data_IF_018629687389
#
_entry.id   IF_018629687389
#
_cell.length_a   1.000
_cell.length_b   1.000
_cell.length_c   1.000
_cell.angle_alpha   90.00
_cell.angle_beta   90.00
_cell.angle_gamma   90.00
#
_symmetry.space_group_name_H-M   'P 1'
#
loop_
_entity.id
_entity.type
_entity.pdbx_description
1 polymer ?
#
# COMPACT_ATOMS: atom_id res chain seq x y z
N UNK A 1 24.28 -42.93 -18.21
CA UNK A 1 24.56 -42.28 -17.07
C UNK A 1 22.94 -42.17 -16.75
N UNK A 2 22.13 -42.63 -15.90
CA UNK A 2 20.79 -42.51 -15.50
C UNK A 2 20.89 -41.13 -14.78
N UNK A 3 20.51 -40.16 -15.16
CA UNK A 3 20.12 -39.21 -14.41
C UNK A 3 18.74 -38.77 -13.12
N UNK A 4 18.50 -39.45 -12.37
CA UNK A 4 17.86 -39.11 -11.56
C UNK A 4 16.89 -38.35 -12.00
N UNK A 5 15.80 -38.88 -12.28
CA UNK A 5 14.49 -38.33 -13.16
C UNK A 5 13.62 -37.55 -11.73
N UNK A 6 14.76 -35.82 -11.24
CA UNK A 6 13.66 -34.94 -10.33
C UNK A 6 12.28 -34.55 -10.47
N UNK A 7 11.85 -34.90 -9.26
CA UNK A 7 10.05 -34.94 -9.32
C UNK A 7 9.46 -33.96 -9.62
N UNK A 8 9.91 -33.52 -10.75
CA UNK A 8 9.09 -32.51 -11.56
C UNK A 8 7.33 -31.92 -11.49
N UNK A 9 6.54 -33.09 -11.14
CA UNK A 9 5.52 -32.77 -10.70
C UNK A 9 5.63 -31.54 -9.23
N UNK A 10 6.30 -31.75 -8.59
CA UNK A 10 6.33 -30.19 -7.23
C UNK A 10 6.77 -29.37 -8.30
N UNK A 11 7.28 -29.15 -9.38
CA UNK A 11 8.00 -27.87 -9.44
C UNK A 11 7.19 -26.84 -10.60
N UNK A 12 5.97 -27.44 -11.43
CA UNK A 12 4.83 -27.01 -12.38
C UNK A 12 3.95 -26.22 -11.42
N UNK A 13 3.70 -26.98 -9.77
CA UNK A 13 2.68 -26.76 -8.56
C UNK A 13 3.71 -25.77 -8.09
N UNK A 14 4.85 -25.45 -7.27
CA UNK A 14 5.58 -24.88 -6.24
C UNK A 14 5.57 -23.40 -7.30
N UNK A 15 5.90 -23.63 -9.24
CA UNK A 15 6.34 -22.00 -9.15
C UNK A 15 4.59 -21.17 -9.84
N UNK A 16 3.53 -22.32 -9.67
CA UNK A 16 1.92 -21.34 -10.33
C UNK A 16 1.94 -21.07 -8.98
N UNK A 17 2.16 -21.69 -7.77
CA UNK A 17 1.56 -20.85 -6.42
C UNK A 17 2.54 -19.98 -5.63
N UNK A 18 3.58 -20.14 -6.23
CA UNK A 18 4.46 -18.49 -6.47
C UNK A 18 4.28 -17.36 -6.80
N UNK A 19 3.97 -17.81 -7.95
CA UNK A 19 3.17 -16.21 -8.73
C UNK A 19 1.94 -16.71 -7.83
N UNK A 20 1.07 -16.91 -7.96
CA UNK A 20 -0.05 -16.25 -7.06
C UNK A 20 0.34 -15.40 -5.66
N UNK A 21 1.32 -15.80 -5.12
CA UNK A 21 1.55 -14.82 -3.63
C UNK A 21 2.47 -13.96 -4.19
N UNK A 22 3.10 -13.53 -5.52
CA UNK A 22 3.71 -12.44 -5.74
C UNK A 22 2.54 -11.86 -6.13
N UNK A 23 1.71 -11.82 -7.40
CA UNK A 23 0.48 -11.42 -7.70
C UNK A 23 -0.37 -10.40 -5.98
N UNK A 24 -0.14 -10.92 -5.42
CA UNK A 24 -0.70 -10.93 -3.65
C UNK A 24 -0.22 -10.21 -3.41
N UNK A 25 1.43 -10.20 -3.28
CA UNK A 25 1.79 -9.12 -2.78
C UNK A 25 2.07 -7.80 -3.70
N UNK A 26 2.13 -7.86 -5.24
CA UNK A 26 2.10 -6.95 -5.41
C UNK A 26 0.89 -6.20 -5.32
N UNK A 27 -0.47 -6.54 -5.55
CA UNK A 27 -1.79 -6.10 -4.97
C UNK A 27 -1.59 -5.44 -3.56
N UNK A 28 -1.17 -6.03 -2.65
CA UNK A 28 -1.91 -5.70 -1.66
C UNK A 28 -0.80 -4.62 -0.84
N UNK A 29 0.23 -4.77 -0.99
CA UNK A 29 1.65 -3.71 -0.32
C UNK A 29 1.00 -2.17 -1.22
N UNK A 30 0.86 -1.59 -2.23
CA UNK A 30 0.14 -0.55 -2.92
C UNK A 30 -0.96 0.10 -1.97
N UNK A 31 -1.90 -1.22 -1.76
CA UNK A 31 -3.08 -0.81 -1.11
C UNK A 31 -2.62 -0.62 0.53
N UNK A 32 -2.06 -1.38 1.21
CA UNK A 32 -2.26 -0.74 2.44
C UNK A 32 -1.13 0.75 2.40
N UNK A 33 0.06 0.95 1.74
CA UNK A 33 0.33 2.30 1.75
C UNK A 33 -0.57 3.69 1.46
N UNK A 34 -1.41 3.04 0.51
CA UNK A 34 -2.13 4.05 -0.18
C UNK A 34 -3.34 4.28 1.32
N UNK A 35 -3.87 3.52 1.98
CA UNK A 35 -4.79 3.83 3.30
C UNK A 35 -3.86 4.78 4.49
N UNK A 36 -2.42 4.25 4.49
CA UNK A 36 -1.65 4.81 5.39
C UNK A 36 -1.69 6.46 4.99
N UNK A 37 -1.82 6.32 3.65
CA UNK A 37 -0.94 7.93 3.17
C UNK A 37 -2.60 8.90 3.39
N UNK A 38 -3.92 7.91 2.99
CA UNK A 38 -5.26 8.73 3.18
C UNK A 38 -5.45 8.84 4.55
N UNK A 39 -4.85 8.33 5.59
CA UNK A 39 -5.06 8.20 6.94
C UNK A 39 -4.18 9.85 7.56
N UNK A 40 -3.04 9.84 6.97
CA UNK A 40 -2.28 10.72 7.19
C UNK A 40 -2.70 12.65 6.62
N UNK A 41 -3.05 12.25 5.62
CA UNK A 41 -4.04 13.47 4.69
C UNK A 41 -5.29 14.37 5.60
N UNK A 42 -6.08 13.02 6.05
CA UNK A 42 -7.13 13.73 6.84
C UNK A 42 -6.83 14.14 7.85
N UNK A 43 -5.60 13.59 8.89
CA UNK A 43 -4.89 14.03 10.08
C UNK A 43 -4.82 15.16 9.90
N UNK A 44 -3.78 15.32 8.84
CA UNK A 44 -3.32 17.29 8.66
C UNK A 44 -4.12 18.17 8.05
N UNK A 45 -4.94 17.54 7.09
CA UNK A 45 -6.32 18.32 7.10
C UNK A 45 -7.15 18.96 8.47
N UNK A 46 -6.93 18.19 9.29
CA UNK A 46 -7.85 18.21 10.33
C UNK A 46 -6.94 19.25 11.29
N UNK A 47 -5.31 19.15 11.18
CA UNK A 47 -4.48 20.25 11.88
C UNK A 47 -4.63 21.17 11.48
N UNK A 48 -4.75 21.14 10.02
CA UNK A 48 -5.05 22.85 9.32
C UNK A 48 -6.03 23.53 9.56
N UNK A 49 -7.53 22.92 9.71
CA UNK A 49 -8.57 23.31 9.90
C UNK A 49 -8.39 23.96 11.51
N UNK A 50 -7.61 23.28 12.64
CA UNK A 50 -7.44 23.95 13.97
C UNK A 50 -6.30 25.58 13.61
N UNK A 51 -5.41 24.72 13.08
CA UNK A 51 -4.68 26.18 13.13
C UNK A 51 -5.28 27.07 12.34
N UNK A 52 -5.95 27.13 11.21
CA UNK A 52 -7.06 28.23 10.80
C UNK A 52 -8.18 29.16 11.29
N UNK A 53 -8.40 28.13 12.16
CA UNK A 53 -8.73 28.63 13.57
C UNK A 53 -8.29 29.43 14.37
N UNK A 54 -7.30 29.01 14.73
CA UNK A 54 -6.38 29.76 15.74
C UNK A 54 -5.92 31.01 15.21
N UNK A 55 -5.53 31.01 13.92
CA UNK A 55 -5.27 32.15 13.17
C UNK A 55 -6.22 33.36 13.05
N UNK A 56 -7.63 32.95 13.05
CA UNK A 56 -8.46 33.63 13.07
C UNK A 56 -9.06 34.11 14.61
N UNK A 57 -8.66 33.58 15.00
CA UNK A 57 -9.21 33.75 16.48
C UNK A 57 -7.96 35.38 17.16
N UNK A 58 -6.46 34.48 16.79
CA UNK A 58 -5.66 35.51 16.77
C UNK A 58 -5.92 37.10 16.17
N UNK A 59 -6.18 37.07 14.96
CA UNK A 59 -6.63 38.31 14.04
C UNK A 59 -7.81 38.41 14.60
N UNK A 60 -8.67 38.59 15.23
CA UNK A 60 -9.61 38.96 16.00
C UNK A 60 -8.87 39.78 16.98
N UNK A 61 -7.98 38.70 18.49
CA UNK A 61 -7.34 39.41 19.23
C UNK A 61 -6.57 41.25 19.09
N UNK A 62 -5.66 40.62 17.63
CA UNK A 62 -4.94 41.86 16.92
C UNK A 62 -5.76 43.28 16.91
N UNK A 63 -7.09 42.90 16.22
CA UNK A 63 -7.94 43.82 15.82
C UNK A 63 -8.21 44.58 17.00
N UNK A 64 -9.04 43.91 18.80
CA UNK A 64 -9.32 44.29 19.40
C UNK A 64 -7.78 44.97 20.01
N UNK A 65 -6.68 44.62 20.02
CA UNK A 65 -5.32 45.21 20.97
C UNK A 65 -5.39 46.11 20.24
N UNK A 66 -5.23 46.33 18.55
CA UNK A 66 -5.04 47.70 17.98
C UNK A 66 -6.34 49.12 18.20
N UNK A 67 -7.71 48.50 18.62
CA UNK A 67 -8.60 49.69 19.18
C UNK A 67 -8.22 49.76 20.42
N UNK A 68 -7.61 48.77 21.19
CA UNK A 68 -6.97 49.09 22.64
C UNK A 68 -5.66 49.85 22.85
N UNK A 69 -5.44 51.28 22.73
CA UNK A 69 -4.41 52.32 22.74
C UNK A 69 -3.64 51.94 24.43
N UNK A 70 -4.15 51.38 25.45
CA UNK A 70 -3.64 51.51 26.43
C UNK A 70 -2.74 49.89 27.09
N UNK A 71 -2.15 49.06 26.40
CA UNK A 71 -1.94 47.80 26.46
C UNK A 71 -0.55 47.90 26.86
N UNK A 72 0.08 47.17 28.18
CA UNK A 72 0.98 46.87 28.55
C UNK A 72 2.01 46.21 27.92
N UNK A 73 3.18 46.63 28.00
CA UNK A 73 4.44 45.55 27.37
C UNK A 73 4.59 44.73 27.49
N UNK A 74 4.21 44.16 28.47
CA UNK A 74 4.21 43.01 28.69
C UNK A 74 3.22 41.82 27.86
N UNK A 75 2.01 42.51 27.91
CA UNK A 75 0.27 41.61 26.88
C UNK A 75 1.16 41.80 25.29
N UNK A 76 1.79 42.99 24.77
CA UNK A 76 2.61 42.77 23.32
C UNK A 76 3.45 41.79 23.42
N UNK A 77 4.61 41.77 24.13
CA UNK A 77 5.50 40.56 24.07
C UNK A 77 4.80 38.98 23.94
N UNK A 78 3.33 38.82 25.04
CA UNK A 78 3.09 37.67 25.03
C UNK A 78 2.21 37.62 23.43
N UNK A 79 1.77 38.47 22.87
CA UNK A 79 1.07 38.41 21.86
C UNK A 79 2.15 38.06 20.56
N UNK A 80 3.12 38.61 21.03
CA UNK A 80 4.32 38.60 20.13
C UNK A 80 4.83 36.84 19.46
N UNK A 81 4.94 36.83 20.69
CA UNK A 81 5.16 34.95 21.49
C UNK A 81 4.32 34.02 20.51
N UNK A 82 3.04 34.66 20.66
CA UNK A 82 1.62 33.48 20.39
C UNK A 82 1.70 33.66 18.88
N UNK A 83 2.27 34.73 18.09
CA UNK A 83 2.16 35.34 16.61
C UNK A 83 3.19 34.15 16.05
N UNK A 84 4.76 33.94 16.90
CA UNK A 84 5.67 33.46 16.33
C UNK A 84 5.66 31.58 16.36
N UNK A 85 4.81 31.05 17.49
CA UNK A 85 4.40 30.14 18.04
C UNK A 85 3.38 29.33 16.37
N UNK A 86 2.77 30.12 16.28
CA UNK A 86 1.53 29.73 15.01
C UNK A 86 2.39 29.57 13.92
N UNK A 87 3.14 30.48 13.24
CA UNK A 87 4.40 30.64 12.31
C UNK A 87 5.30 29.43 12.42
N UNK A 88 5.94 28.94 13.22
CA UNK A 88 6.49 27.75 13.39
C UNK A 88 5.29 26.53 13.53
N UNK A 89 4.30 26.46 14.09
CA UNK A 89 3.30 25.44 13.72
C UNK A 89 2.67 25.46 12.27
N UNK A 90 3.01 26.55 11.72
CA UNK A 90 2.44 26.48 10.16
C UNK A 90 3.55 25.95 9.00
N UNK A 91 5.26 26.41 9.76
CA UNK A 91 6.11 26.00 9.00
C UNK A 91 6.13 23.85 9.07
N UNK A 92 5.84 24.03 10.22
CA UNK A 92 6.04 22.04 10.88
C UNK A 92 4.81 21.48 9.52
N UNK A 93 3.48 22.14 9.33
CA UNK A 93 2.68 21.43 8.40
C UNK A 93 3.15 21.96 7.31
N UNK A 94 3.51 22.47 7.15
CA UNK A 94 4.18 22.44 5.61
C UNK A 94 5.10 21.74 4.96
N UNK A 95 6.31 21.11 6.14
CA UNK A 95 6.67 20.53 5.67
C UNK A 95 6.59 18.96 6.11
N UNK A 96 5.25 18.90 6.82
CA UNK A 96 4.79 17.24 6.85
C UNK A 96 3.75 17.43 5.44
N UNK A 97 3.33 18.53 5.03
CA UNK A 97 2.69 18.29 3.43
C UNK A 97 3.97 17.39 2.57
N UNK A 98 4.82 18.61 2.85
CA UNK A 98 5.94 18.13 1.69
C UNK A 98 6.20 16.48 2.11
N UNK A 99 6.34 16.24 2.73
CA UNK A 99 6.42 14.75 3.50
C UNK A 99 5.84 14.06 2.40
N UNK A 100 4.35 14.12 3.00
CA UNK A 100 3.11 13.59 1.86
C UNK A 100 3.16 13.51 0.57
N UNK A 101 3.45 14.62 0.14
CA UNK A 101 3.93 14.52 -1.49
C UNK A 101 4.81 13.80 -2.27
N UNK A 102 5.79 13.77 -1.38
CA UNK A 102 7.12 12.90 -1.77
C UNK A 102 6.50 11.41 -1.57
N UNK A 103 6.18 10.95 -0.50
CA UNK A 103 5.50 10.18 -0.29
C UNK A 103 4.62 9.03 -1.59
N UNK A 104 4.02 10.00 -1.36
CA UNK A 104 2.59 10.26 -2.41
C UNK A 104 3.36 9.79 -4.48
N UNK A 105 4.16 10.88 -4.46
CA UNK A 105 5.01 10.34 -5.42
C UNK A 105 5.65 8.91 -4.94
N UNK A 106 6.33 8.89 -4.17
CA UNK A 106 6.85 6.96 -4.41
C UNK A 106 5.96 5.73 -4.68
N UNK A 107 4.93 6.08 -3.71
CA UNK A 107 3.18 5.16 -4.24
C UNK A 107 2.97 5.15 -5.49
N UNK A 108 3.04 6.24 -5.66
CA UNK A 108 2.67 6.70 -7.93
C UNK A 108 3.91 5.55 -8.61
N UNK A 109 4.89 5.78 -7.92
CA UNK A 109 5.95 5.00 -9.14
C UNK A 109 5.67 3.46 -8.42
N UNK A 110 5.66 3.33 -7.49
CA UNK A 110 5.29 1.51 -7.05
C UNK A 110 4.04 0.98 -7.42
N UNK A 111 2.70 1.78 -8.16
CA UNK A 111 1.72 1.40 -8.76
C UNK A 111 1.81 0.62 -9.73
N UNK A 112 3.02 1.54 -10.77
CA UNK A 112 3.63 0.88 -12.03
C UNK A 112 4.36 -0.14 -11.80
N UNK A 113 4.88 -0.43 -11.03
CA UNK A 113 5.74 -1.90 -10.65
C UNK A 113 4.72 -2.78 -10.13
N UNK A 114 3.59 -2.20 -9.50
CA UNK A 114 2.76 -3.48 -8.93
C UNK A 114 1.22 -3.91 -10.28
N UNK A 115 1.33 -3.10 -10.92
CA UNK A 115 0.55 -3.46 -12.16
C UNK A 115 1.44 -4.71 -13.13
N UNK A 116 3.34 -4.06 -13.31
CA UNK A 116 3.95 -5.06 -14.26
C UNK A 116 3.91 -6.23 -13.47
N UNK A 117 4.37 -6.56 -12.34
CA UNK A 117 3.93 -7.88 -11.36
C UNK A 117 2.70 -8.07 -11.30
N UNK A 118 1.76 -7.70 -11.08
CA UNK A 118 0.53 -8.72 -11.16
C UNK A 118 0.44 -9.25 -13.02
N UNK A 119 0.70 -8.08 -13.60
CA UNK A 119 0.19 -8.61 -15.45
C UNK A 119 1.11 -9.65 -15.61
N UNK A 120 2.59 -9.72 -15.45
CA UNK A 120 3.51 -10.71 -15.30
C UNK A 120 3.66 -11.97 -14.63
N UNK A 121 3.13 -11.70 -13.61
CA UNK A 121 2.75 -12.69 -12.75
C UNK A 121 1.19 -13.70 -13.09
N UNK A 122 0.31 -13.38 -13.61
CA UNK A 122 -0.71 -13.39 -13.68
C UNK A 122 -0.21 -14.33 -15.10
N UNK A 123 -0.03 -13.92 -16.07
CA UNK A 123 0.65 -14.28 -17.12
C UNK A 123 1.52 -15.83 -17.08
N UNK A 124 2.48 -15.71 -16.18
CA UNK A 124 2.87 -17.08 -15.72
C UNK A 124 2.44 -17.73 -14.81
N UNK A 125 1.85 -17.29 -13.98
CA UNK A 125 0.77 -18.17 -13.35
C UNK A 125 -0.01 -19.12 -14.01
N UNK A 126 -0.89 -18.27 -15.09
CA UNK A 126 -1.31 -18.83 -16.13
C UNK A 126 -0.50 -20.12 -16.90
N UNK A 127 0.73 -19.92 -17.47
CA UNK A 127 1.34 -20.91 -18.31
C UNK A 127 2.01 -21.95 -17.37
N UNK A 128 2.13 -21.43 -16.00
CA UNK A 128 2.41 -23.29 -14.97
C UNK A 128 1.34 -23.79 -14.62
N UNK A 129 -0.11 -23.14 -14.49
CA UNK A 129 -1.10 -23.86 -14.49
C UNK A 129 -1.41 -25.03 -15.82
N UNK A 130 -1.28 -24.06 -16.81
CA UNK A 130 -1.24 -24.85 -18.01
C UNK A 130 -0.43 -25.99 -17.96
N UNK A 131 1.12 -25.88 -17.69
CA UNK A 131 1.68 -26.93 -17.65
C UNK A 131 1.49 -27.61 -16.65
N UNK A 132 1.34 -27.62 -15.91
CA UNK A 132 0.82 -28.47 -14.84
C UNK A 132 -0.24 -29.12 -15.32
N UNK A 133 -1.56 -28.75 -15.72
CA UNK A 133 -2.69 -29.68 -16.44
C UNK A 133 -2.34 -30.71 -17.44
N UNK A 134 -1.34 -30.34 -18.42
CA UNK A 134 -1.28 -30.95 -19.32
C UNK A 134 0.25 -31.81 -19.24
N UNK A 135 0.78 -31.46 -18.60
CA UNK A 135 2.02 -32.90 -18.11
C UNK A 135 1.85 -33.47 -17.20
N UNK A 136 1.14 -33.20 -16.23
CA UNK A 136 0.63 -34.13 -14.79
C UNK A 136 -0.49 -34.21 -14.61
N UNK A 137 -1.40 -33.88 -14.41
CA UNK A 137 -2.56 -33.86 -14.09
C UNK A 137 -3.59 -34.84 -15.22
N UNK A 138 -2.99 -34.39 -16.18
CA UNK A 138 -3.69 -35.38 -17.80
C UNK A 138 -3.24 -36.29 -17.54
N UNK A 139 -2.30 -36.74 -17.17
CA UNK A 139 -1.74 -38.29 -17.30
C UNK A 139 -2.07 -39.33 -16.17
N UNK A 140 -1.97 -38.26 -14.86
CA UNK A 140 -2.70 -39.17 -13.61
C UNK A 140 -3.90 -39.21 -13.64
N UNK A 141 -5.00 -38.36 -14.23
CA UNK A 141 -6.10 -38.99 -14.52
C UNK A 141 -6.64 -39.96 -15.39
N UNK A 142 -5.51 -39.93 -16.32
CA UNK A 142 -5.65 -41.47 -17.56
C UNK A 142 -4.88 -42.34 -16.65
N UNK A 143 -4.40 -42.89 -15.62
CA UNK A 143 -3.83 -43.80 -14.93
C UNK A 143 -4.89 -44.32 -14.11
N UNK A 144 -5.55 -43.39 -13.61
CA UNK A 144 -6.35 -43.61 -12.27
C UNK A 144 -7.21 -44.20 -13.08
N UNK A 145 -7.71 -43.60 -13.99
CA UNK A 145 -9.35 -44.32 -15.07
C UNK A 145 -8.69 -45.39 -15.19
N UNK A 146 -7.48 -46.22 -15.76
CA UNK A 146 -7.00 -47.44 -16.08
C UNK A 146 -6.94 -47.92 -14.73
N UNK A 147 -6.71 -47.81 -13.43
CA UNK A 147 -6.87 -48.64 -11.91
C UNK A 147 -8.59 -48.89 -12.13
N UNK A 148 -9.25 -48.17 -12.28
CA UNK A 148 -10.46 -48.07 -11.90
C UNK A 148 -10.99 -48.96 -12.93
N UNK A 149 -10.83 -48.87 -13.42
CA UNK A 149 -11.09 -50.13 -14.98
C UNK A 149 -10.99 -51.52 -14.31
N UNK A 150 -9.55 -51.57 -14.19
CA UNK A 150 -8.88 -52.88 -13.90
C UNK A 150 -9.37 -53.55 -12.86
N UNK A 151 -9.72 -52.66 -11.76
CA UNK A 151 -10.69 -53.21 -10.28
C UNK A 151 -11.35 -53.82 -10.04
N UNK A 152 -12.06 -53.15 -11.35
CA UNK A 152 -13.74 -53.67 -11.64
C UNK A 152 -13.98 -54.96 -12.13
N UNK A 153 -13.08 -55.60 -13.11
CA UNK A 153 -12.47 -56.49 -14.32
C UNK A 153 -12.21 -57.77 -12.98
N UNK A 154 -11.27 -57.76 -11.69
CA UNK A 154 -10.97 -58.15 -11.33
C UNK A 154 -11.97 -59.00 -10.49
N UNK A 155 -13.02 -58.63 -10.04
CA UNK A 155 -14.43 -58.43 -8.81
C UNK A 155 -15.32 -59.05 -9.66
N UNK A 156 -15.54 -59.42 -10.53
CA UNK A 156 -16.60 -60.18 -11.62
C UNK A 156 -15.75 -61.70 -11.99
#
# INVERSE_FOLDING_TARGET
>A
MNLPLLPTDNLYKFMSLALVVIIIISVSYPIIQIEQLQHRIVSLNGDQKILNREVELLKKEINLFEKNKNKTMAELIDFYRKTNQQQIKNIELMVKVQDIELTSKYISQNRILGIIGTSLGSFLAFFGFSLWYVRIQKLQDLLLKRQVTSDKEIKI
#
